data_IF_135404039690
#
_entry.id   IF_135404039690
#
_cell.length_a   1.000
_cell.length_b   1.000
_cell.length_c   1.000
_cell.angle_alpha   90.00
_cell.angle_beta   90.00
_cell.angle_gamma   90.00
#
_symmetry.space_group_name_H-M   'P 1'
#
loop_
_entity.id
_entity.type
_entity.pdbx_description
1 polymer ?
#
# COMPACT_ATOMS: atom_id res chain seq x y z
N UNK A 1 12.04 9.77 -6.62
CA UNK A 1 11.00 9.03 -5.13
C UNK A 1 11.14 10.68 -4.43
N UNK A 2 10.33 10.97 -3.99
CA UNK A 2 9.95 12.14 -3.31
C UNK A 2 10.43 11.76 -1.93
N UNK A 3 11.32 11.82 -1.73
CA UNK A 3 12.75 11.29 -0.02
C UNK A 3 13.70 12.50 0.15
N UNK A 4 13.62 13.59 -1.02
CA UNK A 4 14.91 14.53 -0.67
C UNK A 4 15.06 15.24 0.72
N UNK A 5 13.80 15.03 1.35
CA UNK A 5 13.73 15.81 2.52
C UNK A 5 13.26 14.97 3.66
N UNK A 6 13.84 13.86 3.61
CA UNK A 6 14.25 13.16 5.08
C UNK A 6 12.29 11.89 4.95
N UNK A 7 11.83 12.49 4.05
CA UNK A 7 10.27 11.85 3.91
C UNK A 7 10.73 10.23 3.06
N UNK A 8 9.33 9.56 3.50
CA UNK A 8 9.76 8.31 3.05
C UNK A 8 9.24 7.81 1.40
N UNK A 9 8.58 9.33 0.81
CA UNK A 9 8.17 9.25 -0.40
C UNK A 9 6.99 8.50 -1.02
N UNK A 10 6.19 8.33 -1.84
CA UNK A 10 5.20 7.29 -2.33
C UNK A 10 5.17 6.14 -2.68
N UNK A 11 6.70 5.47 -2.84
CA UNK A 11 7.02 4.31 -2.88
C UNK A 11 6.96 3.44 -1.17
N UNK A 12 6.93 4.36 -0.60
CA UNK A 12 7.27 3.45 1.08
C UNK A 12 6.61 2.47 1.40
N UNK A 13 4.90 2.67 1.36
CA UNK A 13 4.29 1.88 1.76
C UNK A 13 4.06 0.65 0.75
N UNK A 14 4.49 0.54 -0.78
CA UNK A 14 4.88 -0.94 -1.77
C UNK A 14 5.95 -1.45 -1.28
N UNK A 15 7.06 -0.27 -0.76
CA UNK A 15 8.32 -1.70 -0.69
C UNK A 15 8.71 -1.88 0.95
N UNK A 16 7.60 -1.07 2.09
CA UNK A 16 7.96 -1.61 3.51
C UNK A 16 6.71 -2.61 3.84
N UNK A 17 5.78 -1.67 3.93
CA UNK A 17 4.11 -2.17 4.34
C UNK A 17 4.05 -3.09 3.36
N UNK A 18 3.18 -3.32 2.00
CA UNK A 18 2.74 -4.48 1.85
C UNK A 18 3.47 -5.81 1.93
N UNK A 19 5.14 -5.96 1.57
CA UNK A 19 5.99 -7.26 2.11
C UNK A 19 5.86 -7.51 3.74
N UNK A 20 5.36 -6.54 4.74
CA UNK A 20 5.56 -7.30 5.92
C UNK A 20 4.44 -7.89 5.71
N UNK A 21 2.97 -7.61 5.52
CA UNK A 21 1.91 -7.73 5.39
C UNK A 21 1.48 -9.39 5.09
N UNK A 22 2.21 -9.67 3.45
CA UNK A 22 2.47 -10.64 3.12
C UNK A 22 3.30 -11.73 4.23
N UNK A 23 4.03 -11.01 5.07
CA UNK A 23 5.40 -12.30 6.20
C UNK A 23 4.38 -12.74 7.31
N UNK A 24 2.94 -11.49 7.42
CA UNK A 24 2.30 -11.76 8.43
C UNK A 24 0.79 -12.38 8.16
N UNK A 25 0.58 -13.34 6.95
CA UNK A 25 -0.12 -14.06 6.16
C UNK A 25 -1.56 -13.31 5.63
N UNK A 26 -1.13 -11.82 5.22
CA UNK A 26 -2.13 -11.14 4.28
C UNK A 26 -2.40 -11.69 2.68
N UNK A 27 -3.44 -12.12 2.57
CA UNK A 27 -3.66 -12.91 1.33
C UNK A 27 -3.17 -12.11 0.43
N UNK A 28 -3.31 -12.48 -1.27
CA UNK A 28 -3.02 -10.87 -2.57
C UNK A 28 -4.31 -10.39 -2.35
N UNK A 29 -5.85 -11.55 -2.53
CA UNK A 29 -7.05 -10.57 -1.99
C UNK A 29 -7.30 -9.69 -1.29
N UNK A 30 -6.80 -10.08 -0.07
CA UNK A 30 -6.95 -8.66 1.34
C UNK A 30 -5.99 -7.70 0.24
N UNK A 31 -4.82 -7.81 0.00
CA UNK A 31 -4.06 -6.46 0.00
C UNK A 31 -4.60 -5.71 -1.51
N UNK A 32 -5.42 -6.63 -2.10
CA UNK A 32 -6.20 -5.85 -4.05
C UNK A 32 -6.66 -5.36 -3.10
N UNK A 33 -7.68 -5.66 -1.83
CA UNK A 33 -9.21 -4.77 -0.88
C UNK A 33 -8.21 -3.70 -0.74
N UNK A 34 -7.00 -3.93 0.11
CA UNK A 34 -6.57 -2.48 0.87
C UNK A 34 -6.09 -1.74 0.07
N UNK A 35 -5.65 -1.78 -1.08
CA UNK A 35 -4.45 -0.91 -1.89
C UNK A 35 -5.59 -0.85 -3.39
N UNK A 36 -6.44 -0.87 -3.32
CA UNK A 36 -7.50 -0.62 -4.97
C UNK A 36 -8.56 -0.47 -4.88
N UNK A 37 -9.25 -1.61 -3.61
CA UNK A 37 -10.80 -1.78 -3.60
C UNK A 37 -11.35 -0.85 -3.48
N UNK A 38 -10.93 -0.32 -1.62
CA UNK A 38 -11.14 0.39 -0.98
C UNK A 38 -11.12 1.77 -1.02
N UNK A 39 -10.28 2.49 -1.88
CA UNK A 39 -10.13 3.73 -2.55
C UNK A 39 -11.05 3.72 -3.37
N UNK A 40 -11.31 2.67 -4.41
CA UNK A 40 -11.99 2.81 -5.18
C UNK A 40 -13.09 2.95 -4.85
N UNK A 41 -13.87 2.22 -4.16
CA UNK A 41 -15.23 2.87 -3.20
C UNK A 41 -14.99 3.57 -2.89
N UNK A 42 -14.09 4.72 -2.24
CA UNK A 42 -14.55 5.79 -1.20
C UNK A 42 -14.29 6.64 -2.10
N UNK A 43 -13.46 6.87 -3.60
CA UNK A 43 -13.55 8.17 -3.98
C UNK A 43 -13.36 8.33 -5.35
N UNK A 44 -14.12 6.56 -6.17
CA UNK A 44 -14.14 6.33 -7.42
C UNK A 44 -15.15 6.95 -8.64
N UNK A 45 -15.98 7.18 -8.30
CA UNK A 45 -17.12 8.36 -8.74
C UNK A 45 -17.89 7.35 -9.76
#
# INVERSE_FOLDING_TARGET
MLTRYGGHGYGYILKHFVPRLRRHGVSGEQLETLMIGNPQRVFGG
#
